data_IF_782828939476
#
_entry.id   IF_782828939476
#
_cell.length_a   1.000
_cell.length_b   1.000
_cell.length_c   1.000
_cell.angle_alpha   90.00
_cell.angle_beta   90.00
_cell.angle_gamma   90.00
#
_symmetry.space_group_name_H-M   'P 1'
#
loop_
_entity.id
_entity.type
_entity.pdbx_description
1 polymer ?
#
# COMPACT_ATOMS: atom_id res chain seq x y z
N UNK A 1 1.12 -7.39 -11.35
CA UNK A 1 1.54 -5.75 -12.74
C UNK A 1 1.59 -7.05 -13.82
N UNK A 2 1.04 -6.31 -14.51
CA UNK A 2 0.76 -7.15 -15.69
C UNK A 2 1.31 -6.83 -16.84
N UNK A 3 2.30 -7.35 -17.65
CA UNK A 3 3.29 -6.46 -19.00
C UNK A 3 3.95 -5.34 -18.00
N UNK A 4 4.29 -5.24 -17.25
CA UNK A 4 5.45 -3.92 -16.91
C UNK A 4 6.64 -3.71 -17.84
N UNK A 5 7.01 -4.79 -17.69
CA UNK A 5 8.33 -5.20 -17.91
C UNK A 5 8.75 -5.63 -19.33
N UNK A 6 9.28 -4.96 -20.55
CA UNK A 6 9.45 -5.31 -22.02
C UNK A 6 10.57 -6.47 -22.21
N UNK A 7 10.64 -7.74 -22.69
CA UNK A 7 11.36 -8.58 -22.49
C UNK A 7 12.38 -8.08 -23.88
N UNK A 8 13.00 -7.06 -23.80
CA UNK A 8 13.81 -6.72 -25.03
C UNK A 8 14.17 -5.15 -24.82
N UNK A 9 13.46 -4.34 -24.11
CA UNK A 9 13.74 -2.96 -23.75
C UNK A 9 15.29 -2.70 -23.34
N UNK A 10 15.67 -1.66 -24.48
CA UNK A 10 17.28 -1.20 -23.84
C UNK A 10 17.22 0.58 -23.16
N UNK A 11 18.36 1.24 -22.85
CA UNK A 11 18.33 1.96 -22.24
C UNK A 11 18.05 3.76 -23.44
N UNK A 12 17.75 2.97 -25.03
CA UNK A 12 17.61 3.75 -25.73
C UNK A 12 16.47 3.52 -26.53
N UNK A 13 15.57 2.70 -25.95
CA UNK A 13 14.03 2.87 -26.24
C UNK A 13 13.31 4.28 -26.18
N UNK A 14 12.22 4.26 -26.48
CA UNK A 14 11.23 5.58 -26.57
C UNK A 14 10.85 5.02 -24.64
N UNK A 15 10.66 3.77 -24.54
CA UNK A 15 9.98 3.53 -23.39
C UNK A 15 11.37 2.84 -22.85
N UNK A 16 12.37 3.84 -22.24
CA UNK A 16 13.17 2.82 -21.48
C UNK A 16 13.22 1.91 -20.31
N UNK A 17 13.86 0.65 -20.39
CA UNK A 17 13.90 -0.23 -19.25
C UNK A 17 13.96 0.08 -17.64
N UNK A 18 14.70 1.22 -17.73
CA UNK A 18 14.79 1.92 -15.88
C UNK A 18 13.47 2.66 -16.05
N UNK A 19 12.50 3.02 -16.44
CA UNK A 19 11.49 3.83 -16.39
C UNK A 19 9.85 2.59 -16.13
N UNK A 20 10.36 1.24 -16.79
CA UNK A 20 9.54 0.39 -16.47
C UNK A 20 10.05 -0.15 -14.89
N UNK A 21 11.46 -0.46 -14.61
CA UNK A 21 11.74 -0.91 -13.07
C UNK A 21 11.16 0.16 -12.26
N UNK A 22 11.46 1.33 -12.29
CA UNK A 22 10.94 3.01 -11.43
C UNK A 22 9.54 2.93 -10.91
N UNK A 23 8.21 2.84 -12.33
CA UNK A 23 7.23 2.21 -12.13
C UNK A 23 6.54 1.33 -10.97
N UNK A 24 7.75 -0.02 -11.15
CA UNK A 24 7.07 -1.59 -10.67
C UNK A 24 7.37 -0.62 -9.22
N UNK A 25 9.02 -0.39 -8.77
CA UNK A 25 8.79 -0.22 -7.52
C UNK A 25 8.18 0.91 -6.78
N UNK A 26 7.92 2.14 -7.41
CA UNK A 26 7.01 3.02 -6.94
C UNK A 26 5.66 2.35 -6.54
N UNK A 27 5.07 1.57 -7.45
CA UNK A 27 3.93 0.56 -6.81
C UNK A 27 4.27 -0.34 -6.04
N UNK A 28 4.85 -1.05 -5.87
CA UNK A 28 5.65 -1.83 -4.98
C UNK A 28 6.06 -1.37 -3.35
N UNK A 29 6.58 -0.24 -3.48
CA UNK A 29 6.44 0.46 -2.27
C UNK A 29 5.27 1.92 -1.73
N UNK A 30 4.64 1.41 -2.61
CA UNK A 30 2.92 2.22 -2.30
C UNK A 30 2.62 1.15 -0.93
N UNK A 31 2.83 0.07 -0.80
CA UNK A 31 1.95 -1.18 0.13
C UNK A 31 3.25 -1.86 0.70
N UNK A 32 2.61 -2.23 2.10
CA UNK A 32 3.45 -3.28 2.76
C UNK A 32 4.18 -3.92 1.86
N UNK A 33 5.17 -4.93 2.51
CA UNK A 33 6.29 -5.98 1.37
C UNK A 33 5.47 -6.86 1.82
N UNK A 34 5.11 -7.97 0.89
CA UNK A 34 4.21 -9.11 1.31
C UNK A 34 5.07 -10.56 1.60
N UNK A 35 5.34 -11.32 2.55
CA UNK A 35 5.68 -12.63 2.44
C UNK A 35 5.03 -13.85 2.14
N UNK A 36 5.18 -14.53 0.79
CA UNK A 36 4.39 -15.20 1.13
C UNK A 36 3.88 -16.75 1.62
N UNK A 37 5.10 -16.79 2.33
CA UNK A 37 5.34 -18.10 3.49
C UNK A 37 4.78 -17.57 4.88
N UNK A 38 4.82 -16.11 4.91
CA UNK A 38 4.28 -15.89 6.54
C UNK A 38 2.86 -15.21 6.65
N UNK A 39 2.42 -14.75 5.28
CA UNK A 39 0.81 -13.77 5.98
C UNK A 39 0.06 -15.05 5.24
N UNK A 40 -0.44 -14.52 6.23
CA UNK A 40 -2.36 -16.12 6.38
C UNK A 40 -3.42 -15.72 4.74
N UNK A 41 -3.51 -16.63 4.45
CA UNK A 41 -4.38 -16.28 3.12
C UNK A 41 -5.90 -15.67 3.61
N UNK A 42 -6.38 -16.09 5.06
CA UNK A 42 -7.57 -15.24 4.97
C UNK A 42 -7.54 -14.45 5.28
N UNK A 43 -5.93 -12.71 5.67
CA UNK A 43 -5.90 -12.04 5.35
C UNK A 43 -6.06 -11.32 4.36
N UNK A 44 -5.89 -11.70 2.85
CA UNK A 44 -6.03 -11.13 1.71
C UNK A 44 -7.85 -11.17 1.10
N UNK A 45 -8.45 -10.58 1.12
CA UNK A 45 -9.24 -10.10 0.93
C UNK A 45 -9.75 -9.00 -0.40
N UNK A 46 -8.47 -8.13 -0.88
CA UNK A 46 -8.54 -7.57 -1.58
C UNK A 46 -7.07 -7.67 -2.55
N UNK A 47 -7.10 -7.26 -3.70
CA UNK A 47 -5.77 -7.81 -4.95
C UNK A 47 -6.39 -6.29 -5.90
N UNK A 48 -5.15 -6.09 -6.10
CA UNK A 48 -5.02 -4.20 -6.86
C UNK A 48 -4.33 -4.87 -8.57
N UNK A 49 -5.04 -5.02 -8.99
CA UNK A 49 -4.37 -5.27 -10.69
C UNK A 49 -3.99 -4.13 -11.57
N UNK A 50 -2.97 -3.77 -11.90
CA UNK A 50 -2.38 -3.06 -12.69
C UNK A 50 -2.15 -3.59 -14.22
N UNK A 51 -2.10 -3.17 -15.30
CA UNK A 51 -2.30 -3.74 -16.04
C UNK A 51 -1.76 -2.87 -17.33
N UNK A 52 -1.07 -2.86 -18.18
CA UNK A 52 0.04 -1.97 -18.98
C UNK A 52 -0.65 -2.68 -20.49
N UNK A 53 -1.28 -1.17 -21.06
CA UNK A 53 -1.40 -1.42 -22.17
C UNK A 53 -0.02 -1.26 -23.40
N UNK A 54 -0.09 -2.34 -24.17
CA UNK A 54 1.08 -2.58 -25.18
C UNK A 54 0.48 -2.00 -25.87
N UNK A 55 1.13 -1.05 -26.87
CA UNK A 55 0.49 -0.85 -28.37
C UNK A 55 1.75 -1.07 -28.92
N UNK A 56 1.26 -2.20 -29.87
CA UNK A 56 2.13 -2.60 -31.16
C UNK A 56 3.14 -2.63 -31.48
N UNK A 57 3.20 -0.98 -31.54
CA UNK A 57 4.15 0.27 -31.98
C UNK A 57 4.53 0.65 -30.93
N UNK A 58 5.84 0.98 -30.47
CA UNK A 58 6.35 1.63 -29.89
C UNK A 58 6.18 3.41 -30.06
N UNK A 59 5.42 3.52 -29.78
CA UNK A 59 4.38 4.81 -29.92
C UNK A 59 5.08 5.38 -28.53
N UNK A 60 5.99 5.49 -27.74
CA UNK A 60 6.60 6.32 -26.60
C UNK A 60 5.71 6.05 -25.30
N UNK A 61 4.51 5.80 -25.40
CA UNK A 61 3.10 5.85 -24.43
C UNK A 61 3.32 4.74 -23.86
N UNK A 62 3.22 4.95 -22.14
CA UNK A 62 3.36 3.80 -21.06
C UNK A 62 1.77 4.40 -20.46
N UNK A 63 0.72 3.54 -20.82
CA UNK A 63 -0.52 3.06 -20.30
C UNK A 63 -0.63 2.66 -19.50
N UNK A 64 -1.50 2.51 -18.40
CA UNK A 64 -1.81 1.57 -16.90
C UNK A 64 -3.02 1.80 -16.74
N UNK A 65 -3.59 0.81 -17.32
CA UNK A 65 -5.12 0.59 -16.30
C UNK A 65 -5.12 -0.19 -14.73
N UNK A 66 -5.41 0.34 -14.13
CA UNK A 66 -5.55 0.24 -12.51
C UNK A 66 -7.22 -0.28 -12.28
N UNK A 67 -6.81 -1.24 -11.73
CA UNK A 67 -8.38 -2.32 -11.52
C UNK A 67 -8.47 -2.22 -10.10
N UNK A 68 -9.36 -2.67 -9.68
CA UNK A 68 -9.47 -3.07 -7.79
C UNK A 68 -10.51 -4.02 -7.65
N UNK A 69 -10.30 -5.18 -7.09
CA UNK A 69 -11.05 -5.98 -7.17
C UNK A 69 -10.81 -7.02 -5.74
N UNK A 70 -12.47 -7.04 -5.30
CA UNK A 70 -12.51 -8.09 -3.72
C UNK A 70 -12.64 -9.38 -4.37
N UNK A 71 -11.45 -10.16 -3.35
CA UNK A 71 -11.39 -11.72 -3.55
C UNK A 71 -12.25 -12.10 -2.34
N UNK A 72 -13.29 -13.50 -3.16
CA UNK A 72 -14.18 -13.90 -2.59
C UNK A 72 -13.55 -15.25 -3.07
N UNK A 73 -13.14 -16.11 -1.90
CA UNK A 73 -12.86 -17.78 -1.92
C UNK A 73 -14.17 -18.55 -1.64
N UNK A 74 -14.02 -19.64 -2.03
CA UNK A 74 -15.11 -20.65 -1.93
C UNK A 74 -14.45 -22.34 -1.99
N UNK A 75 -14.64 -22.67 -0.94
CA UNK A 75 -13.79 -24.25 -0.61
C UNK A 75 -14.37 -25.12 -1.78
N UNK A 76 -14.00 -25.94 -2.74
CA UNK A 76 -13.94 -26.57 -3.88
C UNK A 76 -13.86 -28.39 -3.72
N UNK A 77 -13.11 -28.70 -3.05
CA UNK A 77 -12.98 -29.85 -2.29
C UNK A 77 -14.26 -30.43 -1.60
N UNK A 78 -15.50 -29.82 -0.99
CA UNK A 78 -16.55 -30.15 -0.61
C UNK A 78 -17.82 -30.40 -1.60
N UNK A 79 -18.35 -31.53 -1.59
CA UNK A 79 -19.55 -31.59 -2.33
C UNK A 79 -20.68 -30.77 -2.01
N UNK A 80 -21.37 -30.57 -2.98
CA UNK A 80 -22.60 -29.53 -2.33
C UNK A 80 -23.57 -30.61 -1.09
N UNK A 81 -23.72 -31.82 -1.21
CA UNK A 81 -24.42 -32.28 -0.29
C UNK A 81 -23.71 -32.08 1.14
N UNK A 82 -22.61 -32.73 1.41
CA UNK A 82 -21.58 -32.48 2.10
C UNK A 82 -21.51 -30.97 2.82
N UNK A 83 -21.44 -30.32 1.97
CA UNK A 83 -21.71 -28.44 2.58
C UNK A 83 -22.78 -27.85 3.30
N UNK A 84 -24.03 -29.01 2.78
CA UNK A 84 -25.05 -28.61 3.67
C UNK A 84 -24.91 -29.36 5.25
N UNK A 85 -24.74 -30.87 4.58
CA UNK A 85 -24.12 -31.83 6.18
C UNK A 85 -23.65 -30.52 7.26
N UNK A 86 -22.25 -29.67 6.63
CA UNK A 86 -21.43 -28.90 7.80
C UNK A 86 -22.03 -27.81 8.02
N UNK A 87 -23.05 -27.11 7.55
CA UNK A 87 -23.63 -25.96 7.31
C UNK A 87 -24.86 -26.58 8.67
N UNK A 88 -25.72 -28.16 8.81
CA UNK A 88 -26.05 -28.21 9.62
C UNK A 88 -25.81 -27.98 10.87
N UNK A 89 -24.47 -29.25 10.79
CA UNK A 89 -23.32 -29.50 11.90
C UNK A 89 -23.18 -27.77 13.26
N UNK A 90 -22.84 -27.01 12.17
CA UNK A 90 -22.18 -25.41 12.63
C UNK A 90 -23.79 -24.79 13.59
N UNK A 91 -24.96 -24.98 12.88
CA UNK A 91 -25.86 -24.71 13.39
C UNK A 91 -26.69 -25.42 14.30
N UNK A 92 -26.18 -26.55 14.68
CA UNK A 92 -26.77 -27.44 15.87
C UNK A 92 -25.85 -27.35 17.25
N UNK A 93 -24.84 -26.66 16.73
CA UNK A 93 -23.59 -26.12 18.15
C UNK A 93 -24.20 -24.57 18.64
N UNK A 94 -25.36 -24.19 18.03
CA UNK A 94 -25.98 -22.50 18.06
C UNK A 94 -27.32 -22.87 18.52
N UNK A 95 -27.82 -22.83 19.74
CA UNK A 95 -29.06 -22.85 20.10
C UNK A 95 -30.19 -22.81 19.72
N UNK A 96 -30.20 -21.86 18.71
CA UNK A 96 -31.71 -20.89 18.03
C UNK A 96 -31.62 -21.01 16.98
N UNK A 97 -31.95 -21.97 16.35
CA UNK A 97 -31.90 -22.86 14.92
C UNK A 97 -32.40 -24.24 14.45
N UNK A 98 -33.02 -24.51 15.15
CA UNK A 98 -33.59 -26.10 14.92
C UNK A 98 -34.76 -26.61 13.71
N UNK A 99 -34.73 -25.74 12.81
CA UNK A 99 -36.26 -26.46 11.88
C UNK A 99 -35.81 -25.73 10.25
N UNK A 100 -35.17 -24.60 10.22
CA UNK A 100 -35.08 -24.00 8.73
C UNK A 100 -34.09 -24.26 7.73
N UNK A 101 -33.21 -25.21 8.63
CA UNK A 101 -31.64 -25.33 7.62
C UNK A 101 -30.94 -26.52 7.40
N UNK A 102 -32.12 -27.99 8.09
CA UNK A 102 -31.68 -28.77 7.95
C UNK A 102 -31.86 -29.78 6.75
N UNK A 103 -31.10 -30.38 6.33
CA UNK A 103 -31.74 -31.59 5.12
C UNK A 103 -32.81 -32.26 5.22
N UNK A 104 -33.30 -32.75 4.43
CA UNK A 104 -34.67 -33.70 5.54
C UNK A 104 -33.84 -35.27 4.73
N UNK A 105 -33.65 -35.44 5.95
CA UNK A 105 -33.34 -36.91 5.81
C UNK A 105 -34.45 -38.27 6.10
N UNK A 106 -35.48 -38.12 6.35
CA UNK A 106 -36.70 -38.54 6.61
C UNK A 106 -36.76 -39.86 6.23
N UNK A 107 -36.64 -39.54 4.98
CA UNK A 107 -37.09 -40.53 3.80
C UNK A 107 -35.99 -41.28 2.78
N UNK A 108 -34.95 -41.18 3.46
CA UNK A 108 -33.24 -41.55 2.80
C UNK A 108 -33.07 -42.96 3.94
N UNK A 109 -32.79 -44.48 3.20
CA UNK A 109 -32.43 -45.19 4.19
C UNK A 109 -31.06 -44.98 4.66
N UNK A 110 -30.22 -44.68 3.88
CA UNK A 110 -28.36 -44.30 3.94
C UNK A 110 -27.96 -43.31 3.50
N UNK A 111 -27.05 -42.44 3.84
CA UNK A 111 -25.72 -41.19 3.93
C UNK A 111 -25.58 -41.49 2.27
N UNK A 112 -25.30 -42.74 1.84
CA UNK A 112 -25.18 -42.37 0.76
C UNK A 112 -26.09 -42.11 -0.04
N UNK A 113 -27.24 -42.82 -0.52
CA UNK A 113 -28.27 -42.19 -1.24
C UNK A 113 -28.63 -40.60 -1.17
N UNK A 114 -28.17 -39.61 -0.13
CA UNK A 114 -28.55 -38.12 0.24
C UNK A 114 -26.87 -37.77 -0.44
N UNK A 115 -26.09 -38.88 -0.40
CA UNK A 115 -24.79 -38.14 -1.23
C UNK A 115 -24.78 -38.32 -2.50
N UNK A 116 -25.56 -39.10 -3.21
CA UNK A 116 -25.85 -39.92 -4.51
C UNK A 116 -26.52 -39.17 -5.11
N UNK A 117 -27.73 -38.55 -4.42
CA UNK A 117 -28.42 -37.17 -4.68
C UNK A 117 -29.96 -37.93 -4.77
N UNK A 118 -30.55 -38.38 -3.89
CA UNK A 118 -32.00 -38.53 -3.31
C UNK A 118 -32.83 -37.37 -2.92
N UNK A 119 -33.75 -37.80 -2.37
CA UNK A 119 -34.72 -36.65 -2.09
C UNK A 119 -34.97 -35.45 -1.08
N UNK A 120 -33.48 -35.04 -0.98
CA UNK A 120 -33.13 -33.61 -1.13
C UNK A 120 -31.65 -32.74 -1.92
N UNK A 121 -31.26 -34.17 -2.39
CA UNK A 121 -29.66 -33.96 -2.57
C UNK A 121 -28.76 -33.72 -4.15
N UNK A 122 -30.22 -33.24 -4.90
CA UNK A 122 -29.59 -33.00 -6.33
C UNK A 122 -28.34 -33.36 -6.87
N UNK A 123 -28.24 -34.80 -7.14
CA UNK A 123 -27.65 -35.60 -7.75
C UNK A 123 -27.79 -37.11 -8.94
N UNK A 124 -28.16 -36.78 -9.61
CA UNK A 124 -27.25 -37.90 -10.65
C UNK A 124 -26.21 -36.94 -12.11
N UNK A 125 -24.89 -36.74 -11.92
CA UNK A 125 -23.94 -37.16 -13.24
C UNK A 125 -24.83 -35.85 -14.63
N UNK A 126 -25.27 -34.51 -14.23
CA UNK A 126 -25.80 -33.78 -15.21
C UNK A 126 -24.80 -31.95 -15.34
N UNK A 127 -24.03 -32.56 -14.67
CA UNK A 127 -22.69 -31.05 -14.28
C UNK A 127 -21.88 -31.42 -15.87
N UNK A 128 -21.82 -32.10 -16.73
CA UNK A 128 -21.47 -32.04 -18.00
C UNK A 128 -22.17 -31.25 -19.34
N UNK A 129 -23.22 -30.88 -18.84
CA UNK A 129 -23.93 -29.90 -19.92
C UNK A 129 -24.39 -28.41 -19.27
N UNK A 130 -24.21 -27.90 -18.22
CA UNK A 130 -25.54 -27.01 -17.37
C UNK A 130 -24.37 -26.28 -16.85
N UNK A 131 -23.35 -25.51 -17.90
CA UNK A 131 -23.34 -23.79 -17.91
C UNK A 131 -22.60 -22.89 -16.96
N UNK A 132 -22.35 -23.66 -15.39
CA UNK A 132 -21.53 -22.98 -14.20
C UNK A 132 -20.64 -23.83 -13.93
N UNK A 133 -20.56 -24.99 -14.42
CA UNK A 133 -18.76 -25.53 -13.90
C UNK A 133 -18.36 -24.32 -13.90
N UNK A 134 -17.61 -23.99 -12.63
CA UNK A 134 -16.56 -23.16 -11.57
C UNK A 134 -15.70 -23.63 -12.67
N UNK A 135 -14.98 -23.20 -13.47
CA UNK A 135 -13.79 -23.39 -14.52
C UNK A 135 -12.62 -23.90 -13.39
N UNK A 136 -12.17 -24.92 -13.69
CA UNK A 136 -11.58 -25.83 -13.15
C UNK A 136 -10.13 -25.23 -13.59
N UNK A 137 -9.94 -24.18 -14.16
CA UNK A 137 -9.12 -23.32 -14.49
C UNK A 137 -8.84 -22.45 -12.60
N UNK A 138 -10.16 -21.83 -12.19
CA UNK A 138 -10.05 -21.06 -11.64
C UNK A 138 -9.85 -21.80 -9.78
N UNK A 139 -9.41 -23.17 -10.07
CA UNK A 139 -8.95 -23.88 -8.28
C UNK A 139 -7.80 -23.96 -8.23
N UNK A 140 -7.58 -23.21 -6.91
CA UNK A 140 -5.96 -23.55 -5.93
C UNK A 140 -6.05 -24.53 -5.05
N UNK A 141 -4.85 -24.85 -5.51
CA UNK A 141 -4.88 -25.71 -4.27
C UNK A 141 -3.75 -24.81 -3.12
N UNK A 142 -4.54 -24.99 -2.49
CA UNK A 142 -3.94 -24.17 -1.05
C UNK A 142 -4.04 -24.80 0.28
N UNK A 143 -2.03 -24.82 1.13
CA UNK A 143 -1.84 -25.40 1.88
C UNK A 143 -2.11 -24.00 2.65
N UNK A 144 -3.34 -24.63 3.62
CA UNK A 144 -3.07 -23.70 5.18
C UNK A 144 -2.27 -23.50 5.57
N UNK A 145 -1.28 -22.96 5.80
CA UNK A 145 -0.50 -22.51 7.29
C UNK A 145 -0.57 -21.36 8.85
N UNK A 146 -2.14 -21.98 8.50
CA UNK A 146 -2.87 -20.93 9.34
C UNK A 146 -2.38 -21.85 11.17
N UNK A 147 -1.91 -20.57 12.05
CA UNK A 147 -1.58 -21.51 13.30
C UNK A 147 -2.87 -22.13 13.74
N UNK A 148 -2.95 -23.84 14.31
CA UNK A 148 -4.09 -23.99 14.33
C UNK A 148 -4.64 -23.52 15.75
N UNK A 149 -5.39 -23.75 16.19
CA UNK A 149 -6.58 -22.85 17.65
C UNK A 149 -5.51 -23.65 18.50
N UNK A 150 -4.44 -23.02 19.21
CA UNK A 150 -4.26 -23.92 20.52
C UNK A 150 -5.65 -24.19 21.28
N UNK A 151 -6.04 -25.91 21.75
CA UNK A 151 -6.63 -25.86 22.63
C UNK A 151 -6.31 -25.35 23.70
N UNK A 152 -7.20 -24.86 24.76
CA UNK A 152 -6.93 -24.34 26.00
C UNK A 152 -6.67 -25.81 27.00
N UNK A 153 -5.89 -25.97 28.35
CA UNK A 153 -5.11 -26.73 28.69
C UNK A 153 -6.25 -27.68 29.20
N UNK A 154 -7.16 -26.95 29.75
CA UNK A 154 -8.48 -27.63 30.27
C UNK A 154 -9.07 -28.81 29.05
N UNK A 155 -9.34 -28.25 27.88
CA UNK A 155 -9.73 -29.38 26.33
C UNK A 155 -8.35 -30.44 26.02
N UNK A 156 -7.62 -30.05 26.71
CA UNK A 156 -6.39 -30.67 26.09
C UNK A 156 -6.39 -31.98 26.74
N UNK A 157 -6.42 -31.61 28.33
CA UNK A 157 -6.99 -33.28 29.38
C UNK A 157 -7.86 -33.66 28.84
N UNK A 158 -9.29 -33.11 28.10
CA UNK A 158 -10.17 -33.51 28.35
C UNK A 158 -10.57 -34.18 26.98
N UNK A 159 -9.84 -33.90 25.92
CA UNK A 159 -9.89 -34.70 24.64
C UNK A 159 -8.80 -36.05 24.88
N UNK A 160 -7.35 -35.82 25.39
CA UNK A 160 -6.86 -37.03 26.01
C UNK A 160 -7.51 -38.61 27.24
N UNK A 161 -8.59 -37.87 28.00
CA UNK A 161 -9.36 -38.44 29.00
C UNK A 161 -10.37 -39.35 27.74
N UNK A 162 -11.13 -38.62 26.87
CA UNK A 162 -11.89 -39.14 26.08
C UNK A 162 -11.09 -40.14 25.11
N UNK A 163 -9.60 -40.71 24.61
CA UNK A 163 -9.58 -41.48 24.18
C UNK A 163 -9.44 -40.59 22.53
N UNK A 164 -9.42 -39.82 22.26
CA UNK A 164 -9.26 -39.18 20.89
C UNK A 164 -7.73 -38.91 20.69
N UNK A 165 -7.24 -40.18 19.85
CA UNK A 165 -6.27 -40.23 19.30
C UNK A 165 -5.70 -38.32 18.75
N UNK A 166 -4.80 -37.78 18.93
CA UNK A 166 -4.00 -36.43 18.06
C UNK A 166 -3.77 -36.82 16.66
N UNK A 167 -5.07 -36.36 16.02
CA UNK A 167 -4.93 -36.31 14.65
C UNK A 167 -3.48 -35.87 14.22
N UNK A 168 -3.11 -36.82 13.70
CA UNK A 168 -1.39 -36.76 12.42
C UNK A 168 -1.54 -35.38 11.87
N UNK A 169 -0.32 -34.64 11.69
CA UNK A 169 -0.26 -33.18 11.14
C UNK A 169 -0.49 -33.86 9.75
N UNK A 170 -1.70 -33.69 9.08
CA UNK A 170 -1.93 -34.16 7.80
C UNK A 170 -1.99 -32.36 7.70
N UNK A 171 -1.35 -32.34 6.65
CA UNK A 171 -0.93 -31.03 5.69
C UNK A 171 -2.63 -30.44 5.13
N UNK A 172 -3.41 -29.72 5.47
CA UNK A 172 -4.59 -29.66 5.55
C UNK A 172 -4.60 -28.79 3.96
N UNK A 173 -4.50 -29.44 3.13
CA UNK A 173 -4.32 -28.75 1.53
C UNK A 173 -5.78 -28.94 1.28
N UNK A 174 -6.14 -27.42 1.14
CA UNK A 174 -7.61 -26.89 0.63
C UNK A 174 -7.86 -26.34 -0.74
N UNK A 175 -8.38 -27.27 -1.78
CA UNK A 175 -9.03 -26.38 -2.85
C UNK A 175 -9.91 -25.59 -2.59
N UNK A 176 -9.60 -24.24 -3.15
CA UNK A 176 -10.37 -23.18 -3.17
C UNK A 176 -10.53 -22.45 -4.49
N UNK A 177 -11.54 -22.04 -4.73
CA UNK A 177 -12.14 -21.23 -6.23
C UNK A 177 -12.02 -19.90 -5.67
N UNK A 178 -11.49 -19.18 -6.56
CA UNK A 178 -11.72 -17.63 -6.35
C UNK A 178 -12.51 -16.66 -7.33
N UNK A 179 -13.44 -16.39 -6.94
CA UNK A 179 -13.98 -15.27 -7.55
C UNK A 179 -13.73 -13.67 -7.10
N UNK A 180 -13.53 -12.76 -8.56
CA UNK A 180 -13.21 -11.69 -7.94
C UNK A 180 -14.70 -10.81 -8.32
N UNK A 181 -14.83 -9.75 -7.61
CA UNK A 181 -15.76 -8.48 -7.48
C UNK A 181 -15.08 -7.19 -7.65
N UNK A 182 -15.78 -6.56 -9.14
CA UNK A 182 -14.74 -5.21 -9.21
C UNK A 182 -15.51 -4.70 -7.76
N UNK A 183 -14.90 -3.85 -7.31
CA UNK A 183 -15.14 -2.92 -5.61
C UNK A 183 -14.89 -1.41 -6.08
N UNK A 184 -13.92 -1.15 -6.89
CA UNK A 184 -13.07 0.23 -7.21
C UNK A 184 -12.99 1.08 -8.54
N UNK A 185 -12.71 1.75 -8.50
CA UNK A 185 -12.00 3.02 -9.87
C UNK A 185 -12.26 2.29 -10.69
N UNK A 186 -12.28 2.29 -12.27
CA UNK A 186 -12.03 1.50 -13.34
C UNK A 186 -10.66 2.93 -14.09
N UNK A 187 -9.58 3.03 -13.67
CA UNK A 187 -9.02 4.19 -14.07
C UNK A 187 -8.22 3.61 -15.17
N UNK A 188 -7.64 4.45 -16.39
CA UNK A 188 -6.52 4.23 -17.20
C UNK A 188 -5.45 5.76 -17.11
N UNK A 189 -4.55 5.31 -16.49
CA UNK A 189 -3.38 5.78 -16.27
C UNK A 189 -2.25 6.30 -17.19
N UNK A 190 -2.02 7.41 -17.71
CA UNK A 190 -0.73 7.89 -18.72
C UNK A 190 0.46 8.30 -18.47
N UNK A 191 1.50 8.10 -18.48
CA UNK A 191 2.68 8.54 -17.55
C UNK A 191 2.72 9.61 -18.61
N UNK A 192 3.02 11.06 -18.07
CA UNK A 192 3.73 12.00 -19.30
C UNK A 192 5.07 12.68 -18.82
N UNK A 193 5.26 11.92 -17.79
CA UNK A 193 6.60 12.91 -17.22
C UNK A 193 6.60 12.45 -16.02
N UNK A 194 8.23 12.17 -15.70
CA UNK A 194 8.96 11.58 -14.10
C UNK A 194 10.07 12.33 -13.73
N UNK A 195 10.20 13.04 -12.72
CA UNK A 195 10.60 13.99 -12.24
C UNK A 195 10.99 13.42 -10.94
N UNK A 196 12.43 14.02 -10.35
CA UNK A 196 13.26 13.58 -9.12
C UNK A 196 12.44 14.13 -8.28
N UNK A 197 12.46 13.54 -6.44
CA UNK A 197 11.64 14.07 -5.69
C UNK A 197 9.94 14.70 -5.79
N UNK A 198 9.23 15.28 -5.09
CA UNK A 198 8.52 15.33 -4.93
C UNK A 198 8.35 16.70 -5.67
N UNK A 199 7.67 16.81 -6.93
CA UNK A 199 6.89 17.62 -7.62
C UNK A 199 7.69 19.39 -8.07
N UNK A 200 9.15 19.18 -7.93
CA UNK A 200 9.84 20.24 -8.17
C UNK A 200 11.39 19.81 -8.01
N UNK A 201 11.74 18.34 -8.96
CA UNK A 201 13.21 18.00 -9.19
C UNK A 201 13.17 18.16 -10.56
N UNK A 202 14.40 17.49 -10.68
CA UNK A 202 14.95 17.41 -12.23
C UNK A 202 13.97 16.35 -13.02
N UNK A 203 12.96 16.58 -13.92
CA UNK A 203 13.15 15.52 -15.43
C UNK A 203 13.60 14.58 -15.62
N UNK A 204 13.37 13.81 -15.57
CA UNK A 204 14.05 11.87 -15.87
C UNK A 204 14.11 12.06 -16.86
N UNK A 205 12.25 11.57 -17.12
CA UNK A 205 11.82 11.24 -18.45
C UNK A 205 10.79 12.53 -18.53
N UNK A 206 10.31 12.42 -20.37
CA UNK A 206 9.18 12.82 -20.60
C UNK A 206 8.62 12.64 -22.02
N UNK A 207 6.80 12.61 -22.54
CA UNK A 207 6.64 11.51 -23.17
C UNK A 207 6.91 12.24 -24.92
N UNK A 208 6.50 13.38 -24.55
CA UNK A 208 6.40 14.93 -25.41
C UNK A 208 7.64 15.50 -26.20
N UNK A 209 8.06 16.04 -25.01
CA UNK A 209 9.44 16.56 -24.74
C UNK A 209 10.65 16.20 -24.49
N UNK A 210 11.21 16.15 -25.91
CA UNK A 210 12.59 15.67 -25.36
C UNK A 210 13.80 17.01 -25.46
N UNK A 211 14.64 17.16 -24.51
CA UNK A 211 15.37 17.51 -24.40
C UNK A 211 17.36 17.25 -25.37
N UNK A 212 17.58 18.32 -25.60
CA UNK A 212 19.20 18.08 -25.59
C UNK A 212 20.08 17.51 -25.02
N UNK A 213 20.81 16.84 -24.86
CA UNK A 213 21.99 16.06 -24.13
C UNK A 213 22.97 17.44 -23.95
N UNK A 214 23.16 18.80 -24.54
CA UNK A 214 23.82 19.75 -23.95
C UNK A 214 22.58 20.72 -23.09
N UNK A 215 21.63 20.94 -23.36
CA UNK A 215 20.31 21.48 -22.43
C UNK A 215 20.03 20.90 -21.07
N UNK A 216 20.25 19.60 -21.26
CA UNK A 216 20.28 18.44 -20.34
C UNK A 216 20.98 19.04 -18.98
N UNK A 217 22.22 18.89 -19.38
CA UNK A 217 23.78 19.22 -18.89
C UNK A 217 23.54 20.38 -18.15
N UNK A 218 23.40 21.96 -19.13
CA UNK A 218 23.13 22.94 -18.52
C UNK A 218 22.26 23.04 -17.37
N UNK A 219 21.00 22.36 -17.43
CA UNK A 219 19.63 22.11 -16.57
C UNK A 219 20.63 21.50 -15.31
N UNK A 220 20.84 20.27 -15.62
CA UNK A 220 22.00 19.53 -14.23
C UNK A 220 22.93 20.57 -13.54
N UNK A 221 23.66 21.49 -14.14
CA UNK A 221 24.22 22.56 -12.94
C UNK A 221 23.54 23.77 -12.76
N UNK A 222 22.39 23.87 -13.31
CA UNK A 222 21.26 24.73 -12.72
C UNK A 222 20.40 24.40 -11.04
N UNK A 223 20.50 22.87 -11.57
CA UNK A 223 19.98 22.30 -10.33
C UNK A 223 20.87 21.78 -9.35
N UNK A 224 22.07 21.55 -9.66
CA UNK A 224 23.45 21.37 -8.78
C UNK A 224 23.61 22.94 -8.02
N UNK A 225 24.03 23.89 -8.69
CA UNK A 225 23.56 24.93 -7.91
C UNK A 225 22.88 25.35 -7.13
N UNK A 226 21.32 24.85 -7.09
CA UNK A 226 20.27 25.70 -6.18
C UNK A 226 19.92 24.35 -5.11
N UNK A 227 20.53 23.41 -5.56
CA UNK A 227 21.12 22.08 -4.23
C UNK A 227 21.83 22.63 -3.32
N UNK A 228 23.20 22.67 -3.86
CA UNK A 228 24.21 23.54 -2.44
C UNK A 228 23.74 24.68 -2.25
N UNK A 229 23.12 25.85 -2.57
CA UNK A 229 22.50 27.10 -2.44
C UNK A 229 21.58 26.49 -0.98
N UNK A 230 20.64 25.77 -1.19
CA UNK A 230 19.34 25.05 -0.45
C UNK A 230 19.82 24.46 0.67
N UNK A 231 21.07 23.66 0.84
CA UNK A 231 21.70 22.93 1.41
C UNK A 231 22.88 23.49 2.26
N UNK A 232 23.34 24.53 2.23
CA UNK A 232 24.18 25.64 2.73
C UNK A 232 23.07 26.32 3.45
N UNK A 233 22.01 26.86 3.22
CA UNK A 233 20.92 27.86 3.83
C UNK A 233 20.12 26.57 5.16
N UNK A 234 20.11 25.44 4.52
CA UNK A 234 19.21 24.40 5.85
C UNK A 234 20.81 23.99 6.71
N UNK A 235 22.18 23.70 6.45
CA UNK A 235 23.05 23.87 7.29
C UNK A 235 23.67 25.25 8.58
N UNK A 236 23.17 26.15 7.81
CA UNK A 236 23.17 27.77 8.47
C UNK A 236 21.43 27.64 9.40
N UNK A 237 20.99 27.28 8.79
CA UNK A 237 19.39 27.45 9.60
C UNK A 237 19.73 26.24 11.02
N UNK A 238 19.93 25.23 10.13
CA UNK A 238 20.27 23.54 11.50
C UNK A 238 21.52 24.19 12.51
N UNK A 239 22.26 24.95 12.33
CA UNK A 239 23.35 25.54 13.56
C UNK A 239 22.24 26.59 13.89
N UNK A 240 21.64 27.71 13.60
CA UNK A 240 21.54 28.61 14.04
C UNK A 240 19.99 28.41 15.59
N UNK A 241 19.26 26.79 15.04
CA UNK A 241 18.16 26.09 15.44
C UNK A 241 19.13 25.37 16.92
N UNK A 242 20.25 24.73 16.66
CA UNK A 242 20.98 24.15 17.85
C UNK A 242 21.24 24.89 18.61
N UNK A 243 21.86 26.07 17.86
CA UNK A 243 22.41 27.36 18.84
C UNK A 243 21.35 27.44 19.66
N UNK A 244 20.31 28.21 19.34
CA UNK A 244 19.26 28.23 20.27
C UNK A 244 18.46 27.55 21.06
N UNK A 245 18.87 26.54 20.72
CA UNK A 245 18.21 25.50 21.31
C UNK A 245 19.15 24.94 23.09
N UNK A 246 20.57 24.89 22.32
CA UNK A 246 21.54 25.05 23.39
C UNK A 246 21.32 26.13 24.63
N UNK A 247 21.18 27.56 23.63
CA UNK A 247 20.80 28.97 24.73
C UNK A 247 19.80 28.82 25.52
N UNK A 248 18.04 28.36 24.90
CA UNK A 248 17.47 28.00 26.00
C UNK A 248 17.60 27.13 27.03
N UNK A 249 17.98 25.65 26.58
CA UNK A 249 18.97 24.20 27.74
C UNK A 249 19.34 25.25 28.60
N UNK A 250 20.61 26.15 27.88
CA UNK A 250 21.47 26.93 29.12
C UNK A 250 20.59 27.56 30.19
N UNK A 251 19.47 28.80 29.88
CA UNK A 251 18.50 29.51 30.53
C UNK A 251 17.93 28.88 31.27
N UNK A 252 17.48 27.34 30.91
CA UNK A 252 16.79 26.73 31.94
C UNK A 252 17.29 26.24 33.17
N UNK A 253 18.43 25.81 32.72
CA UNK A 253 19.21 25.28 33.96
C UNK A 253 19.63 26.01 35.03
N UNK A 254 19.90 27.51 34.30
CA UNK A 254 20.24 28.83 35.49
C UNK A 254 19.32 29.29 36.12
N UNK A 255 18.00 29.58 35.26
CA UNK A 255 17.16 29.48 36.16
C UNK A 255 16.12 28.31 37.04
N UNK A 256 16.39 26.94 37.30
CA UNK A 256 16.51 26.21 38.30
C UNK A 256 17.74 26.40 39.44
N UNK A 257 18.44 26.70 39.53
CA UNK A 257 19.39 27.63 40.74
C UNK A 257 19.43 28.24 41.28
N UNK A 258 18.01 29.01 41.31
CA UNK A 258 17.84 30.17 42.46
C UNK A 258 16.37 30.77 42.58
N UNK A 259 15.98 29.88 43.35
CA UNK A 259 14.62 30.10 44.26
C UNK A 259 13.76 29.34 44.86
N UNK A 260 14.47 28.76 45.95
CA UNK A 260 13.40 27.11 46.79
C UNK A 260 12.27 28.52 47.72
N UNK A 261 11.34 28.03 47.75
CA UNK A 261 10.24 28.22 48.48
C UNK A 261 9.48 29.31 48.28
N UNK A 262 8.16 28.68 47.93
CA UNK A 262 6.52 29.83 47.94
C UNK A 262 5.53 29.64 47.01
N UNK A 263 4.71 28.96 47.72
CA UNK A 263 3.52 28.47 47.32
C UNK A 263 2.71 27.12 46.22
N UNK A 264 1.84 26.01 46.45
CA UNK A 264 1.87 25.12 45.12
C UNK A 264 0.19 25.83 45.23
N UNK A 265 0.07 25.40 43.61
CA UNK A 265 -1.13 25.75 42.41
C UNK A 265 -0.76 24.93 41.77
N UNK A 266 -1.32 23.23 41.90
CA UNK A 266 -1.18 22.71 41.01
C UNK A 266 -2.35 23.45 39.90
N UNK A 267 -1.43 23.59 38.73
CA UNK A 267 -2.04 23.42 37.44
C UNK A 267 -1.28 22.05 36.96
N UNK A 268 -1.75 21.13 37.47
CA UNK A 268 -1.55 19.62 37.21
C UNK A 268 -2.42 20.00 35.41
N UNK A 269 -1.81 19.79 34.15
CA UNK A 269 -2.39 20.09 32.57
C UNK A 269 -0.86 19.67 32.43
N UNK A 270 -0.31 18.39 32.20
CA UNK A 270 0.40 17.57 31.49
C UNK A 270 0.02 17.07 30.09
N UNK A 271 0.11 18.08 29.31
CA UNK A 271 -0.04 17.84 28.09
C UNK A 271 0.99 18.27 27.23
N UNK A 272 2.02 19.27 27.62
CA UNK A 272 3.43 19.17 26.90
C UNK A 272 3.88 17.99 26.63
N UNK A 273 3.31 16.88 26.24
CA UNK A 273 4.38 15.92 25.32
C UNK A 273 4.98 16.70 24.73
N UNK A 274 6.06 16.80 25.06
CA UNK A 274 7.47 17.32 24.20
C UNK A 274 7.29 16.42 23.14
N UNK A 275 6.77 16.61 22.17
CA UNK A 275 6.86 16.27 20.62
C UNK A 275 8.21 16.34 20.12
N UNK A 276 8.62 15.46 20.16
CA UNK A 276 9.95 15.66 19.56
C UNK A 276 10.11 16.43 18.17
N UNK A 277 10.02 17.42 18.57
CA UNK A 277 10.26 18.62 16.66
C UNK A 277 11.25 17.92 16.55
N UNK A 278 12.49 16.74 16.78
CA UNK A 278 13.09 16.69 16.43
C UNK A 278 13.01 15.44 15.22
N UNK A 279 11.67 14.55 15.28
CA UNK A 279 11.51 13.66 14.83
C UNK A 279 9.68 13.82 13.47
N UNK A 280 9.25 14.87 14.11
CA UNK A 280 8.17 15.69 12.78
C UNK A 280 9.33 15.70 12.08
N UNK A 281 9.45 15.24 10.98
CA UNK A 281 9.82 15.77 9.82
C UNK A 281 9.11 16.87 8.66
N UNK A 282 9.80 17.63 9.38
CA UNK A 282 10.01 19.48 8.92
C UNK A 282 9.89 19.05 7.17
N UNK A 283 11.04 18.09 6.53
CA UNK A 283 11.42 18.03 5.75
C UNK A 283 10.56 18.00 4.23
N UNK A 284 8.79 17.46 4.56
CA UNK A 284 7.74 17.16 3.69
C UNK A 284 7.07 18.57 3.21
N UNK A 285 6.44 19.40 4.12
CA UNK A 285 5.75 20.93 4.40
C UNK A 285 6.13 21.93 4.70
N UNK A 286 7.45 22.75 3.98
CA UNK A 286 7.63 23.90 3.36
C UNK A 286 6.43 23.69 1.98
N UNK A 287 5.31 25.07 2.40
CA UNK A 287 4.58 25.29 1.85
C UNK A 287 5.42 26.52 0.79
N UNK A 288 6.42 25.77 -0.11
CA UNK A 288 6.99 26.64 -0.98
C UNK A 288 6.32 27.42 -2.55
N UNK A 289 5.19 27.01 -2.34
CA UNK A 289 4.33 27.74 -3.31
C UNK A 289 3.75 28.97 -3.75
N UNK A 290 4.08 29.80 -2.98
CA UNK A 290 3.76 30.90 -2.84
C UNK A 290 4.68 31.76 -2.74
N UNK A 291 5.57 31.91 -1.38
CA UNK A 291 6.65 32.87 -1.21
C UNK A 291 7.61 33.44 -2.31
N UNK A 292 8.55 32.26 -2.73
CA UNK A 292 9.57 31.79 -3.51
C UNK A 292 9.38 32.59 -5.01
N UNK A 293 8.25 31.87 -5.64
CA UNK A 293 7.84 32.91 -6.82
C UNK A 293 7.40 34.10 -7.09
N UNK A 294 6.87 34.89 -5.94
CA UNK A 294 6.39 36.16 -5.97
C UNK A 294 7.69 36.99 -6.03
N UNK A 295 8.62 36.58 -5.48
CA UNK A 295 10.07 37.55 -4.72
C UNK A 295 11.01 36.98 -6.00
N UNK A 296 11.07 36.04 -6.82
CA UNK A 296 11.49 35.86 -8.20
C UNK A 296 11.13 36.88 -9.48
N UNK A 297 10.11 36.68 -9.27
CA UNK A 297 8.97 37.87 -10.57
C UNK A 297 9.54 39.41 -10.26
N UNK A 298 9.42 39.49 -9.07
CA UNK A 298 9.39 41.22 -8.32
C UNK A 298 10.73 41.79 -8.95
N UNK A 299 11.85 40.37 -8.20
CA UNK A 299 13.50 40.65 -8.82
C UNK A 299 13.90 40.98 -10.36
N UNK A 300 12.84 39.77 -11.21
CA UNK A 300 13.00 40.03 -12.45
C UNK A 300 12.91 41.07 -13.19
N UNK A 301 11.52 41.89 -12.58
CA UNK A 301 10.81 42.56 -12.68
C UNK A 301 11.86 44.30 -12.94
N UNK A 302 12.08 44.30 -11.51
CA UNK A 302 13.44 45.52 -11.17
C UNK A 302 14.72 45.24 -12.27
N UNK A 303 14.66 43.83 -12.45
CA UNK A 303 16.13 43.88 -13.13
C UNK A 303 15.84 44.84 -14.55
N UNK A 304 14.24 44.08 -15.16
CA UNK A 304 14.11 44.56 -16.27
C UNK A 304 13.87 46.06 -16.67
N UNK A 305 13.39 46.89 -15.70
CA UNK A 305 12.76 48.22 -15.48
C UNK A 305 14.69 49.12 -15.47
N UNK A 306 15.29 48.43 -14.86
CA UNK A 306 16.88 48.64 -14.58
C UNK A 306 16.90 49.70 -13.66
N UNK A 307 16.25 49.78 -12.60
CA UNK A 307 15.94 50.31 -11.26
C UNK A 307 16.99 50.36 -10.43
N UNK A 308 17.58 48.89 -10.53
CA UNK A 308 19.23 48.69 -10.03
C UNK A 308 20.16 49.85 -10.39
N UNK A 309 20.30 50.22 -11.15
CA UNK A 309 21.21 50.97 -11.50
C UNK A 309 21.33 52.24 -10.82
N UNK A 310 19.89 52.76 -11.57
CA UNK A 310 19.23 54.07 -10.81
C UNK A 310 19.94 54.63 -9.45
N UNK A 311 19.06 53.61 -8.67
CA UNK A 311 19.75 53.10 -7.09
C UNK A 311 20.88 53.43 -6.54
N UNK A 312 22.39 52.88 -7.31
CA UNK A 312 23.26 52.75 -7.79
C UNK A 312 23.84 54.43 -7.73
N UNK A 313 23.60 54.97 -9.28
CA UNK A 313 24.10 56.35 -8.50
C UNK A 313 23.35 57.49 -7.88
N UNK A 314 22.13 56.99 -7.11
CA UNK A 314 22.15 57.60 -5.98
C UNK A 314 22.93 57.41 -5.02
N UNK A 315 23.43 56.52 -4.63
CA UNK A 315 24.06 56.14 -3.26
C UNK A 315 25.52 56.54 -3.20
N UNK A 316 26.02 56.95 -4.58
CA UNK A 316 27.16 57.47 -5.18
C UNK A 316 27.42 59.13 -4.63
N UNK A 317 26.21 59.71 -4.75
CA UNK A 317 26.04 61.35 -4.23
C UNK A 317 25.81 61.82 -3.34
N UNK A 318 25.55 60.94 -1.88
CA UNK A 318 25.82 61.52 -0.43
C UNK A 318 27.17 61.32 0.11
#
# INVERSE_FOLDING_TARGET
MNNFTTPGADAKSKVPKHLETLATTVFQSLFPPINPQQTPLKTIRRVLLLNREESGKDDGTFIVNFRHYAITTKSTMVSKPLKRIKAAEKLLTTKSSRHGRMPNLGKLEDIADYMIGGETGDGYMTDATSGSEVETDAEIEVVDHAPRRVLSTKARLAAEQNGEDMEEEVENVERRAVKLVELGPRMRLRLTKVEEGLCDGKIMWHEYVHKSREEIKELEKRWEKRHQEKEARKKEQKANVERKRAEKAARKKSSAGDGKDGDEDEDEDDDDEEVNYSDVDFEEFDSEGLAGDAEFKANEAMEEDGEWESEREEIGRT
#
